data_IF_471245148920
#
_entry.id   IF_471245148920
#
_cell.length_a   1.000
_cell.length_b   1.000
_cell.length_c   1.000
_cell.angle_alpha   90.00
_cell.angle_beta   90.00
_cell.angle_gamma   90.00
#
_symmetry.space_group_name_H-M   'P 1'
#
loop_
_entity.id
_entity.type
_entity.pdbx_description
1 polymer ?
#
# COMPACT_ATOMS: atom_id res chain seq x y z
N UNK A 1 -4.63 -13.37 18.38
CA UNK A 1 -4.58 -12.01 18.34
C UNK A 1 -5.18 -11.00 17.83
N UNK A 2 -6.02 -10.07 19.01
CA UNK A 2 -7.29 -9.24 19.02
C UNK A 2 -7.24 -8.41 17.75
N UNK A 3 -8.46 -8.67 16.95
CA UNK A 3 -8.80 -7.55 15.42
C UNK A 3 -8.32 -6.09 15.93
N UNK A 4 -8.08 -5.26 17.73
CA UNK A 4 -7.63 -4.01 18.04
C UNK A 4 -6.12 -3.98 17.59
N UNK A 5 -5.57 -5.05 17.93
CA UNK A 5 -4.25 -5.33 17.75
C UNK A 5 -3.30 -5.14 17.21
N UNK A 6 -3.86 -5.99 15.48
CA UNK A 6 -3.62 -6.26 14.97
C UNK A 6 -4.04 -5.57 13.42
N UNK A 7 -4.81 -4.31 13.99
CA UNK A 7 -5.22 -2.88 13.41
C UNK A 7 -4.05 -2.07 13.91
N UNK A 8 -3.70 -2.00 15.27
CA UNK A 8 -2.93 -0.68 15.40
C UNK A 8 -1.12 -1.44 15.22
N UNK A 9 -1.15 -2.47 15.63
CA UNK A 9 0.31 -2.63 15.13
C UNK A 9 0.88 -2.58 13.44
N UNK A 10 -0.52 -2.70 12.43
CA UNK A 10 -0.30 -2.76 11.33
C UNK A 10 -0.12 -1.05 10.80
N UNK A 11 -1.04 -0.28 11.59
CA UNK A 11 -0.88 1.13 11.62
C UNK A 11 0.79 1.82 11.96
N UNK A 12 0.90 1.48 13.16
CA UNK A 12 2.45 1.93 13.57
C UNK A 12 3.55 1.32 12.53
N UNK A 13 3.47 -0.17 12.25
CA UNK A 13 3.95 -0.07 10.85
C UNK A 13 4.50 0.27 9.60
N UNK A 14 3.12 0.57 9.26
CA UNK A 14 3.14 1.61 7.85
C UNK A 14 3.06 3.07 7.86
N UNK A 15 2.69 3.78 8.86
CA UNK A 15 2.38 4.78 8.85
C UNK A 15 4.13 5.61 8.54
N UNK A 16 5.10 5.04 9.27
CA UNK A 16 6.49 5.71 9.27
C UNK A 16 6.86 5.55 7.98
N UNK A 17 6.11 4.37 6.70
CA UNK A 17 7.01 3.97 5.91
C UNK A 17 7.23 5.06 4.64
N UNK A 18 6.34 5.97 4.74
CA UNK A 18 6.13 6.74 3.99
C UNK A 18 7.00 8.05 4.05
N UNK A 19 7.09 7.95 5.33
CA UNK A 19 8.48 8.91 5.19
C UNK A 19 9.67 8.77 5.07
N UNK A 20 10.10 6.96 5.50
CA UNK A 20 10.77 6.18 5.40
C UNK A 20 11.74 5.91 4.07
N UNK A 21 11.03 5.92 3.46
CA UNK A 21 10.99 5.85 1.94
C UNK A 21 11.93 7.34 1.13
N UNK A 22 12.20 8.23 1.75
CA UNK A 22 12.52 9.56 1.39
C UNK A 22 14.18 9.06 1.39
N UNK A 23 14.49 8.56 2.41
CA UNK A 23 16.56 8.04 2.69
C UNK A 23 16.27 6.48 1.73
N UNK A 24 15.41 6.30 0.40
CA UNK A 24 15.49 5.57 -0.56
C UNK A 24 15.61 6.20 -1.69
N UNK A 25 15.34 7.61 -2.23
CA UNK A 25 15.67 8.37 -3.10
C UNK A 25 16.64 8.85 -2.96
N UNK A 26 17.26 9.20 -4.34
CA UNK A 26 18.32 10.08 -4.36
C UNK A 26 19.49 9.20 -5.59
N UNK A 27 20.42 9.12 -4.83
CA UNK A 27 21.73 8.09 -5.19
C UNK A 27 21.39 6.33 -6.07
N UNK A 28 20.62 6.02 -5.29
CA UNK A 28 19.63 4.56 -5.70
C UNK A 28 18.55 4.98 -6.53
N UNK A 29 18.33 4.41 -7.85
CA UNK A 29 16.82 4.29 -8.61
C UNK A 29 15.99 3.87 -7.76
N UNK A 30 14.64 4.57 -7.18
CA UNK A 30 13.23 4.26 -6.78
C UNK A 30 13.20 2.86 -7.21
N UNK A 31 13.40 2.27 -8.44
CA UNK A 31 13.10 0.84 -8.84
C UNK A 31 13.95 -0.27 -8.47
N UNK A 32 15.25 -0.01 -8.28
CA UNK A 32 16.26 -0.55 -7.48
C UNK A 32 15.71 -0.80 -6.17
N UNK A 33 15.76 0.25 -5.03
CA UNK A 33 15.45 0.16 -3.80
C UNK A 33 14.19 -0.61 -3.65
N UNK A 34 12.82 -0.22 -4.55
CA UNK A 34 11.82 -1.56 -4.27
C UNK A 34 12.28 -2.90 -4.71
N UNK A 35 12.68 -3.10 -5.70
CA UNK A 35 13.35 -4.59 -6.12
C UNK A 35 14.38 -5.06 -4.69
N UNK A 36 15.15 -4.29 -4.13
CA UNK A 36 16.00 -4.85 -3.02
C UNK A 36 14.98 -5.04 -1.99
N UNK A 37 13.56 -4.37 -1.62
CA UNK A 37 12.97 -4.35 -0.32
C UNK A 37 12.68 -5.72 -0.19
N UNK A 38 11.67 -5.96 -1.55
CA UNK A 38 11.04 -7.21 -1.43
C UNK A 38 11.91 -8.64 -1.88
N UNK A 39 12.80 -8.36 -2.20
CA UNK A 39 13.73 -9.59 -2.15
C UNK A 39 14.40 -9.87 -0.78
N UNK A 40 15.03 -9.02 -0.25
CA UNK A 40 15.02 -9.02 1.24
C UNK A 40 14.13 -9.68 2.29
N UNK A 41 12.81 -9.09 1.91
CA UNK A 41 11.83 -9.64 2.79
C UNK A 41 11.22 -11.05 1.94
N UNK A 42 11.19 -11.34 0.92
CA UNK A 42 11.01 -12.53 0.36
C UNK A 42 11.96 -13.86 1.05
N UNK A 43 13.62 -13.42 1.08
CA UNK A 43 14.86 -14.22 1.37
C UNK A 43 14.57 -14.44 3.23
N UNK A 44 14.05 -13.66 3.57
CA UNK A 44 14.10 -13.57 5.67
C UNK A 44 12.57 -14.88 5.36
N UNK A 45 11.62 -14.17 4.86
CA UNK A 45 10.52 -15.38 4.70
C UNK A 45 10.84 -16.72 4.36
N UNK A 46 11.01 -17.05 3.02
CA UNK A 46 11.54 -17.91 3.00
C UNK A 46 12.78 -18.78 4.06
N UNK A 47 13.66 -18.39 4.22
CA UNK A 47 14.60 -18.96 5.52
C UNK A 47 13.97 -19.22 6.44
N UNK A 48 12.98 -18.26 6.99
CA UNK A 48 11.85 -18.68 8.47
C UNK A 48 11.08 -19.58 7.48
N UNK A 49 10.26 -20.29 6.17
CA UNK A 49 9.44 -20.89 6.19
C UNK A 49 10.66 -22.93 5.85
N UNK A 50 11.50 -22.34 5.47
CA UNK A 50 12.52 -23.71 5.16
C UNK A 50 12.98 -24.16 6.82
N UNK A 51 13.26 -23.72 7.68
CA UNK A 51 13.50 -23.52 8.84
C UNK A 51 12.52 -24.41 10.02
N UNK A 52 11.31 -23.34 9.90
CA UNK A 52 9.82 -24.24 10.30
C UNK A 52 9.93 -25.73 9.48
N UNK A 53 10.47 -26.15 8.36
CA UNK A 53 10.21 -26.95 7.93
C UNK A 53 8.35 -27.10 6.94
N UNK A 54 8.17 -25.85 6.48
CA UNK A 54 6.69 -25.81 5.73
C UNK A 54 6.78 -26.14 4.32
N UNK A 55 5.36 -26.82 4.21
CA UNK A 55 5.45 -26.98 2.52
C UNK A 55 6.12 -25.80 1.72
N UNK A 56 6.63 -25.81 0.60
CA UNK A 56 6.63 -24.90 -0.38
C UNK A 56 6.26 -25.39 -1.82
N UNK A 57 5.48 -26.54 -1.80
CA UNK A 57 4.96 -27.43 -2.97
C UNK A 57 4.06 -27.02 -3.70
N UNK A 58 3.62 -25.81 -4.63
CA UNK A 58 2.60 -25.92 -5.29
C UNK A 58 2.48 -26.06 -6.65
N UNK A 59 1.39 -25.56 -7.28
CA UNK A 59 0.95 -25.99 -8.80
C UNK A 59 1.20 -24.82 -9.15
N UNK A 60 1.32 -24.94 -10.51
CA UNK A 60 1.72 -24.19 -11.34
C UNK A 60 0.65 -22.94 -11.71
N UNK A 61 -0.94 -23.22 -11.08
CA UNK A 61 -1.89 -22.23 -11.67
C UNK A 61 -1.50 -21.50 -9.87
N UNK A 62 -1.23 -22.16 -8.88
CA UNK A 62 -0.95 -21.31 -7.50
C UNK A 62 0.42 -20.63 -7.69
N UNK A 63 1.22 -20.50 -8.28
CA UNK A 63 2.50 -19.86 -8.73
C UNK A 63 2.48 -18.56 -9.91
N UNK A 64 1.34 -18.58 -10.65
CA UNK A 64 0.38 -17.90 -11.33
C UNK A 64 -0.43 -16.93 -10.54
N UNK A 65 -1.14 -17.31 -9.89
CA UNK A 65 -1.73 -16.25 -8.52
C UNK A 65 -0.64 -15.97 -7.50
N UNK A 66 0.47 -16.30 -7.21
CA UNK A 66 1.43 -15.57 -6.39
C UNK A 66 1.93 -14.15 -7.18
N UNK A 67 1.95 -14.98 -8.73
CA UNK A 67 2.94 -13.92 -9.61
C UNK A 67 1.78 -12.88 -9.77
N UNK A 68 0.62 -12.76 -10.13
CA UNK A 68 -0.62 -11.40 -10.44
C UNK A 68 -0.20 -10.72 -8.82
N UNK A 69 -0.25 -10.94 -7.99
CA UNK A 69 -0.41 -10.88 -6.44
C UNK A 69 0.95 -10.21 -6.17
N UNK A 70 2.00 -11.12 -6.47
CA UNK A 70 3.26 -9.78 -5.85
C UNK A 70 3.48 -8.67 -7.22
N UNK A 71 3.02 -8.81 -8.42
CA UNK A 71 3.07 -7.97 -9.49
C UNK A 71 2.14 -6.55 -9.18
N UNK A 72 0.95 -7.08 -8.79
CA UNK A 72 0.28 -5.50 -8.22
C UNK A 72 0.87 -5.07 -6.88
N UNK A 73 0.59 -6.03 -5.62
CA UNK A 73 0.71 -5.16 -4.47
C UNK A 73 2.36 -5.39 -4.27
N UNK A 74 3.62 -6.02 -4.46
CA UNK A 74 4.65 -5.43 -4.47
C UNK A 74 5.83 -5.68 -5.15
N UNK A 75 5.11 -5.19 -6.54
CA UNK A 75 5.90 -4.28 -7.65
C UNK A 75 5.25 -3.40 -7.93
N UNK A 76 4.14 -3.10 -8.79
CA UNK A 76 3.64 -1.59 -9.36
C UNK A 76 3.54 -1.10 -8.25
N UNK A 77 2.18 -1.13 -6.94
CA UNK A 77 2.07 -0.05 -5.92
C UNK A 77 2.87 0.21 -5.67
N UNK A 78 4.16 -0.14 -5.33
CA UNK A 78 5.24 0.67 -4.74
C UNK A 78 6.58 1.37 -5.58
N UNK A 79 6.01 0.41 -6.92
CA UNK A 79 7.26 1.56 -8.14
C UNK A 79 6.31 2.88 -7.87
N UNK A 80 4.79 2.90 -7.88
CA UNK A 80 4.43 4.33 -8.45
C UNK A 80 4.11 5.25 -7.00
N UNK A 81 4.16 4.36 -5.58
CA UNK A 81 4.15 5.55 -4.21
C UNK A 81 6.46 5.87 -4.25
N UNK A 82 6.92 5.06 -4.49
CA UNK A 82 8.24 5.55 -4.71
C UNK A 82 8.09 6.53 -5.54
N UNK A 83 7.78 6.25 -6.79
CA UNK A 83 8.03 7.66 -7.98
C UNK A 83 7.22 8.44 -7.72
N UNK A 84 5.58 8.86 -6.76
CA UNK A 84 4.96 9.76 -6.55
C UNK A 84 5.67 10.49 -5.40
N UNK A 85 6.50 9.84 -4.41
CA UNK A 85 7.48 10.29 -3.93
C UNK A 85 8.48 11.40 -4.31
N UNK A 86 9.11 11.25 -5.25
CA UNK A 86 9.78 12.31 -5.65
C UNK A 86 9.52 13.68 -6.10
N UNK A 87 7.72 13.54 -6.33
CA UNK A 87 7.19 14.49 -6.50
C UNK A 87 6.29 15.37 -5.51
N UNK A 88 6.14 14.52 -4.52
CA UNK A 88 4.98 14.95 -3.35
C UNK A 88 5.86 14.65 -1.98
N UNK A 89 5.16 15.45 -1.21
CA UNK A 89 5.89 15.05 0.11
C UNK A 89 5.23 14.02 1.08
N UNK A 90 5.95 13.48 1.79
CA UNK A 90 5.66 11.76 2.08
C UNK A 90 3.97 11.65 2.50
N UNK A 91 3.45 12.73 3.23
CA UNK A 91 1.79 12.57 3.53
C UNK A 91 1.17 12.31 2.41
N UNK A 92 1.12 13.30 1.37
CA UNK A 92 0.40 13.29 0.16
C UNK A 92 -0.08 11.70 -0.30
N UNK A 93 0.99 11.09 -1.05
CA UNK A 93 0.47 9.73 -1.51
C UNK A 93 0.03 8.80 -0.31
N UNK A 94 -0.13 9.18 0.90
CA UNK A 94 -0.80 8.58 1.92
C UNK A 94 -1.95 8.86 2.22
N UNK A 95 -2.11 10.14 2.06
CA UNK A 95 -3.88 10.36 1.60
C UNK A 95 -4.41 10.46 0.75
N UNK A 96 -3.91 9.86 -0.74
CA UNK A 96 -4.12 9.05 -1.86
C UNK A 96 -4.68 7.81 -1.51
N UNK A 97 -3.28 7.18 -0.66
CA UNK A 97 -3.93 5.61 -0.93
C UNK A 97 -5.36 5.44 0.14
N UNK A 98 -5.86 6.21 0.78
CA UNK A 98 -6.70 6.01 1.70
C UNK A 98 -7.97 5.83 1.02
N UNK A 99 -8.15 6.41 -0.24
CA UNK A 99 -8.30 5.91 -1.71
C UNK A 99 -8.93 4.34 -1.81
N UNK A 100 -7.89 3.66 -1.32
CA UNK A 100 -7.79 1.97 -1.09
C UNK A 100 -9.02 1.57 -1.38
N UNK A 101 -9.86 2.29 0.15
CA UNK A 101 -11.00 1.53 1.00
C UNK A 101 -12.21 1.53 -0.26
N UNK A 102 -12.13 2.48 -0.78
CA UNK A 102 -13.00 3.06 -2.14
C UNK A 102 -12.83 2.31 -3.16
N UNK A 103 -11.71 2.14 -3.47
CA UNK A 103 -11.40 1.32 -4.65
C UNK A 103 -11.78 -0.36 -4.18
N UNK A 104 -11.53 -0.57 -3.10
CA UNK A 104 -11.68 -2.18 -2.82
C UNK A 104 -12.78 -2.83 -3.12
N UNK A 105 -13.83 -1.27 -2.09
CA UNK A 105 -15.53 -2.21 -2.26
C UNK A 105 -16.08 -2.28 -4.29
N UNK A 106 -15.56 -1.37 -4.92
CA UNK A 106 -15.40 -1.39 -6.27
C UNK A 106 -14.92 -2.69 -6.95
N UNK A 107 -14.11 -3.12 -6.83
CA UNK A 107 -13.44 -4.01 -6.42
C UNK A 107 -13.91 -5.27 -6.50
N UNK A 108 -14.57 -5.79 -4.98
CA UNK A 108 -15.41 -6.47 -4.30
C UNK A 108 -16.71 -6.33 -5.52
N UNK A 109 -17.17 -5.13 -6.05
CA UNK A 109 -18.16 -5.42 -7.14
C UNK A 109 -17.93 -6.01 -8.19
N UNK A 110 -17.06 -5.69 -8.91
CA UNK A 110 -16.49 -6.21 -9.87
C UNK A 110 -16.18 -7.74 -9.90
N UNK A 111 -15.02 -7.83 -9.31
CA UNK A 111 -14.47 -9.42 -9.17
C UNK A 111 -15.37 -10.42 -8.44
N UNK A 112 -16.25 -9.59 -7.51
CA UNK A 112 -17.20 -10.89 -6.39
C UNK A 112 -18.43 -10.14 -6.62
N UNK A 113 -18.49 -9.71 -7.29
CA UNK A 113 -20.57 -9.35 -7.68
C UNK A 113 -21.38 -8.86 -6.50
N UNK A 114 -20.70 -8.24 -5.66
CA UNK A 114 -21.03 -7.57 -4.38
C UNK A 114 -21.02 -6.13 -4.64
N UNK A 115 -22.59 -6.26 -4.66
CA UNK A 115 -23.42 -4.68 -4.75
C UNK A 115 -22.72 -3.69 -3.72
N UNK A 116 -22.28 -2.74 -3.78
CA UNK A 116 -22.46 -1.44 -2.95
C UNK A 116 -23.49 -1.08 -2.14
N UNK A 117 -23.18 -0.69 -1.00
CA UNK A 117 -24.78 0.09 -0.38
C UNK A 117 -24.57 1.34 -0.77
N UNK A 118 -25.78 2.22 -1.05
CA UNK A 118 -26.25 3.29 -1.07
C UNK A 118 -25.38 4.38 -0.19
N UNK A 119 -25.00 4.03 1.09
CA UNK A 119 -23.93 4.36 2.36
C UNK A 119 -22.54 4.28 2.03
N UNK A 120 -22.51 3.19 1.43
CA UNK A 120 -20.79 3.41 0.50
C UNK A 120 -20.77 4.30 -0.23
N UNK A 121 -21.12 4.49 -1.60
CA UNK A 121 -21.67 5.36 -2.28
C UNK A 121 -21.20 6.78 -1.73
N UNK A 122 -22.50 6.93 -1.00
CA UNK A 122 -21.98 8.33 -0.20
C UNK A 122 -21.27 8.38 0.43
N UNK A 123 -20.46 7.85 1.13
CA UNK A 123 -19.33 7.63 1.75
C UNK A 123 -18.12 8.10 0.78
N UNK A 124 -18.01 7.48 -0.47
CA UNK A 124 -17.03 7.40 -1.41
C UNK A 124 -17.03 8.33 -2.16
N UNK A 125 -18.15 9.15 -2.51
CA UNK A 125 -18.56 10.47 -3.00
C UNK A 125 -17.75 11.59 -1.96
N UNK A 126 -18.16 11.34 -0.36
CA UNK A 126 -18.04 12.32 0.48
C UNK A 126 -16.20 12.35 0.83
N UNK A 127 -15.99 11.21 0.66
CA UNK A 127 -14.07 10.99 0.56
C UNK A 127 -13.48 11.66 -0.51
N UNK A 128 -13.95 11.24 -1.65
CA UNK A 128 -13.35 11.87 -2.43
C UNK A 128 -13.45 14.03 -2.98
N UNK A 129 -14.55 14.50 -2.62
CA UNK A 129 -14.77 15.60 -1.95
C UNK A 129 -13.40 16.02 -0.99
N UNK A 130 -13.38 15.07 0.07
CA UNK A 130 -12.05 15.55 0.81
C UNK A 130 -10.74 15.73 0.36
N UNK A 131 -10.38 14.59 -0.90
CA UNK A 131 -9.50 14.47 -1.72
C UNK A 131 -9.16 15.74 -2.68
N UNK A 132 -10.70 15.96 -3.33
CA UNK A 132 -10.20 17.36 -3.83
C UNK A 132 -10.21 18.50 -3.50
N UNK A 133 -10.36 18.69 -1.86
CA UNK A 133 -10.18 20.00 -1.05
C UNK A 133 -8.63 19.78 -0.29
N UNK A 134 -7.80 18.42 -0.19
CA UNK A 134 -7.16 18.76 0.15
C UNK A 134 -5.72 19.26 -0.65
N UNK A 135 -5.91 18.84 -2.21
CA UNK A 135 -5.67 19.11 -2.99
C UNK A 135 -6.16 20.26 -4.58
N UNK A 136 -6.87 20.93 -4.00
CA UNK A 136 -7.61 21.91 -4.35
C UNK A 136 -6.52 23.24 -5.16
N UNK A 137 -5.93 23.20 -4.54
CA UNK A 137 -4.35 24.52 -4.96
C UNK A 137 -3.70 23.82 -6.47
N UNK A 138 -3.52 22.45 -6.08
CA UNK A 138 -2.29 21.73 -7.85
C UNK A 138 -4.00 21.42 -8.47
N UNK A 139 -5.15 21.59 -8.38
CA UNK A 139 -6.08 21.10 -9.20
C UNK A 139 -6.91 22.30 -10.23
N UNK A 140 -6.78 23.56 -9.49
CA UNK A 140 -7.71 24.31 -9.53
C UNK A 140 -6.31 25.35 -10.06
N UNK A 141 -4.81 25.52 -9.51
CA UNK A 141 -3.61 25.98 -10.16
C UNK A 141 -2.92 25.28 -11.32
N UNK A 142 -3.00 24.36 -11.55
CA UNK A 142 -2.52 23.31 -12.74
C UNK A 142 -1.32 24.05 -13.43
N UNK A 143 -0.47 23.61 -12.68
CA UNK A 143 0.78 24.13 -13.55
C UNK A 143 1.37 22.58 -13.65
N UNK A 144 1.94 22.70 -15.02
CA UNK A 144 2.60 21.25 -15.39
C UNK A 144 4.54 21.27 -14.92
N UNK A 145 4.86 22.65 -14.84
CA UNK A 145 5.79 22.90 -13.70
C UNK A 145 6.51 22.11 -12.88
N UNK A 146 5.63 22.28 -11.56
CA UNK A 146 5.80 21.35 -10.50
C UNK A 146 5.89 20.03 -10.38
N UNK A 147 5.62 19.37 -11.27
CA UNK A 147 4.92 17.87 -11.40
C UNK A 147 4.31 17.56 -10.28
N UNK A 148 3.57 17.84 -9.64
CA UNK A 148 2.45 17.53 -8.77
C UNK A 148 1.30 17.00 -8.93
N UNK A 149 0.83 17.16 -10.48
CA UNK A 149 -0.15 16.17 -11.01
C UNK A 149 0.25 14.61 -11.57
N UNK A 150 1.68 14.44 -11.38
CA UNK A 150 2.11 13.40 -12.03
C UNK A 150 2.61 12.79 -10.81
N UNK A 151 2.56 13.17 -10.03
CA UNK A 151 3.01 12.77 -8.54
C UNK A 151 1.62 12.32 -7.97
N UNK A 152 0.20 12.98 -8.34
CA UNK A 152 -1.02 12.31 -7.77
C UNK A 152 -1.33 11.16 -8.70
N UNK A 153 -1.10 11.32 -10.08
CA UNK A 153 -1.61 10.16 -10.82
C UNK A 153 -0.84 8.90 -10.19
N UNK A 154 0.40 9.04 -10.02
CA UNK A 154 1.20 7.50 -9.62
C UNK A 154 0.61 7.36 -8.45
N UNK A 155 0.23 8.07 -7.28
CA UNK A 155 -0.26 7.69 -6.54
C UNK A 155 -1.66 7.01 -6.16
N UNK A 156 -2.71 7.41 -7.42
CA UNK A 156 -3.65 6.93 -7.58
C UNK A 156 -3.63 5.23 -8.59
N UNK A 157 -2.29 5.52 -9.05
CA UNK A 157 -2.01 3.94 -9.97
C UNK A 157 -1.67 3.23 -9.05
N UNK A 158 -0.70 3.18 -8.03
CA UNK A 158 -0.19 2.80 -7.11
C UNK A 158 -1.53 2.07 -6.33
N UNK A 159 -2.11 3.42 -5.78
CA UNK A 159 -3.94 2.88 -5.10
C UNK A 159 -4.18 1.86 -5.47
N UNK A 160 -4.61 1.74 -6.76
CA UNK A 160 -5.58 1.58 -7.85
C UNK A 160 -4.64 -0.69 -8.65
N UNK A 161 -3.10 -0.44 -8.06
CA UNK A 161 -2.93 -1.25 -8.29
C UNK A 161 -2.99 -2.35 -6.51
N UNK A 162 -2.64 -1.63 -5.45
CA UNK A 162 -2.93 -2.13 -4.09
C UNK A 162 -4.50 -3.00 -4.02
N UNK A 163 -5.58 -2.23 -4.79
CA UNK A 163 -6.90 -2.68 -4.77
C UNK A 163 -6.94 -3.92 -5.43
N UNK A 164 -6.32 -3.99 -6.47
CA UNK A 164 -5.96 -5.29 -7.16
C UNK A 164 -5.29 -6.48 -6.60
N UNK A 165 -4.16 -6.02 -5.82
CA UNK A 165 -3.72 -6.90 -4.77
C UNK A 165 -4.59 -7.37 -4.17
N UNK A 166 -5.46 -6.60 -3.18
CA UNK A 166 -6.23 -7.04 -2.35
C UNK A 166 -7.39 -7.92 -2.57
N UNK A 167 -7.63 -7.73 -3.98
CA UNK A 167 -8.97 -8.74 -5.00
C UNK A 167 -7.86 -9.71 -4.88
N UNK A 168 -7.27 -9.82 -5.40
CA UNK A 168 -6.06 -11.27 -5.62
C UNK A 168 -6.03 -12.37 -3.99
N UNK A 169 -5.38 -11.45 -3.19
CA UNK A 169 -5.48 -11.71 -1.64
C UNK A 169 -6.92 -12.43 -1.23
N UNK A 170 -7.59 -11.52 -1.34
CA UNK A 170 -9.28 -12.15 -1.24
C UNK A 170 -9.53 -13.72 -2.03
N UNK A 171 -9.11 -13.74 -3.23
CA UNK A 171 -9.43 -14.36 -4.26
C UNK A 171 -8.42 -16.06 -3.40
N UNK A 172 -7.44 -15.79 -2.94
CA UNK A 172 -6.30 -16.57 -3.25
C UNK A 172 -7.18 -17.42 -1.35
N UNK A 173 -7.25 -16.46 -0.45
CA UNK A 173 -8.06 -16.67 0.84
C UNK A 173 -8.89 -17.91 0.60
N UNK A 174 -10.07 -17.24 0.19
CA UNK A 174 -10.93 -18.49 -0.61
C UNK A 174 -11.12 -19.72 -1.60
N UNK A 175 -9.44 -19.44 -2.06
CA UNK A 175 -9.09 -21.16 -2.49
C UNK A 175 -8.38 -21.08 -1.22
N UNK A 176 -8.18 -21.10 0.08
CA UNK A 176 -7.13 -21.90 0.72
C UNK A 176 -5.77 -21.55 0.87
N UNK A 177 -5.57 -21.55 0.64
CA UNK A 177 -3.83 -20.68 0.09
C UNK A 177 -3.48 -20.34 1.57
N UNK A 178 -2.43 -20.46 1.56
CA UNK A 178 -1.62 -20.64 3.08
C UNK A 178 -0.98 -19.04 3.25
N UNK A 179 -1.58 -18.10 4.41
CA UNK A 179 -1.00 -16.98 3.95
C UNK A 179 0.69 -16.79 4.04
N UNK A 180 1.49 -17.40 5.03
CA UNK A 180 3.19 -17.24 4.84
C UNK A 180 3.89 -17.62 3.42
N UNK A 181 3.69 -19.09 2.76
CA UNK A 181 4.30 -19.27 2.16
C UNK A 181 3.45 -18.16 0.58
N UNK A 182 1.92 -18.10 0.38
CA UNK A 182 1.66 -17.03 -0.53
C UNK A 182 2.58 -15.31 -0.49
N UNK A 183 2.67 -14.86 1.20
CA UNK A 183 3.55 -13.40 0.58
C UNK A 183 5.00 -13.66 0.73
N UNK A 184 5.46 -14.87 0.72
CA UNK A 184 6.79 -14.91 0.45
C UNK A 184 7.21 -15.22 -1.04
N UNK A 185 6.43 -15.77 -1.91
CA UNK A 185 5.90 -16.39 -3.45
C UNK A 185 5.62 -14.83 -4.03
N UNK A 186 5.00 -13.75 -3.24
CA UNK A 186 4.39 -13.04 -4.11
C UNK A 186 5.16 -11.67 -3.71
N UNK A 187 5.94 -11.59 -2.45
CA UNK A 187 6.97 -10.73 -2.77
C UNK A 187 8.81 -10.86 -3.35
N UNK A 188 8.87 -12.20 -3.96
CA UNK A 188 9.61 -12.41 -4.60
C UNK A 188 9.57 -12.44 -6.05
N UNK A 189 8.45 -12.75 -6.42
CA UNK A 189 7.75 -12.64 -7.91
C UNK A 189 7.61 -10.89 -7.73
N UNK A 190 7.15 -10.22 -7.51
CA UNK A 190 7.01 -8.64 -6.95
C UNK A 190 8.12 -8.06 -7.05
N UNK A 191 9.44 -8.61 -6.37
CA UNK A 191 10.41 -8.15 -6.07
C UNK A 191 11.36 -8.56 -8.09
N UNK A 192 11.24 -9.96 -8.99
CA UNK A 192 11.60 -10.64 -9.60
C UNK A 192 10.95 -9.14 -11.10
N UNK A 193 10.21 -9.14 -10.70
CA UNK A 193 9.25 -8.19 -11.91
C UNK A 193 9.94 -6.54 -11.69
N UNK A 194 9.59 -6.67 -10.55
CA UNK A 194 10.51 -4.70 -10.77
C UNK A 194 11.87 -4.93 -11.00
N UNK A 195 12.86 -6.41 -10.89
CA UNK A 195 13.97 -5.55 -11.43
C UNK A 195 14.17 -6.03 -13.34
N UNK A 196 13.00 -6.74 -13.26
CA UNK A 196 12.96 -7.31 -15.00
C UNK A 196 12.35 -5.80 -15.34
N UNK A 197 11.53 -4.70 -14.81
CA UNK A 197 11.41 -3.79 -15.40
C UNK A 197 12.78 -2.71 -14.95
N UNK A 198 13.48 -3.08 -14.25
CA UNK A 198 14.75 -1.91 -14.09
C UNK A 198 15.65 -2.34 -15.10
N UNK A 199 15.74 -3.67 -15.79
CA UNK A 199 16.54 -3.81 -16.75
C UNK A 199 16.14 -3.62 -18.07
N UNK A 200 15.19 -3.60 -18.38
CA UNK A 200 14.14 -3.21 -19.45
C UNK A 200 14.73 -1.49 -19.42
N UNK A 201 14.44 -0.58 -18.48
CA UNK A 201 14.56 0.78 -18.38
C UNK A 201 16.15 1.09 -18.74
N UNK A 202 16.90 -0.43 -18.45
CA UNK A 202 18.56 0.14 -18.56
C UNK A 202 18.91 0.65 -17.12
N UNK A 203 18.28 0.73 -16.39
CA UNK A 203 18.56 1.25 -14.72
C UNK A 203 19.81 0.22 -14.13
N UNK A 204 21.03 1.05 -13.94
CA UNK A 204 21.98 0.12 -12.92
C UNK A 204 21.38 -0.55 -11.70
N UNK A 205 21.96 -1.61 -11.33
CA UNK A 205 21.50 -1.71 -9.84
C UNK A 205 22.57 -1.24 -9.13
N UNK A 206 22.68 -0.18 -8.61
CA UNK A 206 23.62 0.73 -7.99
C UNK A 206 23.11 0.00 -5.85
N UNK A 207 24.10 0.51 -5.23
CA UNK A 207 23.55 -0.13 -3.77
C UNK A 207 24.38 1.25 -3.41
N UNK A 208 23.65 2.16 -2.43
CA UNK A 208 24.12 2.97 -1.14
C UNK A 208 24.89 2.35 0.00
N UNK A 209 25.95 2.41 0.31
CA UNK A 209 26.54 2.04 2.17
C UNK A 209 26.59 3.18 3.02
N UNK A 210 25.11 4.14 2.67
CA UNK A 210 25.71 5.13 3.48
C UNK A 210 24.11 4.32 4.91
N UNK A 211 24.49 4.52 6.36
CA UNK A 211 23.60 4.04 7.46
C UNK A 211 22.26 4.37 6.69
N UNK A 212 22.16 5.39 6.63
CA UNK A 212 20.85 5.84 6.54
C UNK A 212 20.03 4.97 5.04
N UNK A 213 20.94 4.81 4.10
CA UNK A 213 20.04 3.94 3.29
C UNK A 213 19.55 2.36 3.62
N UNK A 214 21.12 1.67 4.46
CA UNK A 214 20.69 0.45 4.87
C UNK A 214 19.76 0.39 5.91
N UNK A 215 20.00 1.10 6.82
CA UNK A 215 18.53 1.18 7.99
C UNK A 215 17.28 1.24 7.16
N UNK A 216 17.42 2.34 7.06
CA UNK A 216 15.48 2.58 6.21
C UNK A 216 15.11 1.17 4.81
N UNK A 217 16.25 0.54 4.13
CA UNK A 217 15.93 -0.62 3.57
C UNK A 217 15.77 -1.74 4.46
N UNK A 218 16.26 -1.62 5.51
CA UNK A 218 16.23 -2.83 6.55
C UNK A 218 14.96 -2.44 7.62
N UNK A 219 15.10 -1.57 8.05
CA UNK A 219 13.19 -1.23 8.24
C UNK A 219 12.26 -1.13 7.31
N UNK A 220 12.31 -1.05 6.00
CA UNK A 220 11.18 -1.17 4.99
C UNK A 220 10.79 -2.32 4.70
N UNK A 221 12.46 -3.61 4.57
CA UNK A 221 11.54 -4.63 4.44
C UNK A 221 11.55 -5.36 5.25
N UNK A 222 11.76 -5.32 6.45
CA UNK A 222 11.45 -6.46 7.40
C UNK A 222 10.17 -5.83 8.20
N UNK A 223 9.94 -4.47 9.13
CA UNK A 223 8.53 -4.07 9.39
C UNK A 223 8.09 -3.48 8.70
N UNK A 224 8.42 -3.33 7.50
CA UNK A 224 7.00 -2.12 6.48
C UNK A 224 6.20 -3.24 5.52
N UNK A 225 7.59 -4.79 5.53
CA UNK A 225 6.86 -5.23 4.36
C UNK A 225 6.61 -6.65 5.34
N UNK A 226 7.79 -7.25 6.01
CA UNK A 226 7.20 -8.40 6.28
C UNK A 226 6.22 -8.54 7.36
N UNK A 227 6.61 -7.86 8.58
CA UNK A 227 5.56 -7.56 10.01
C UNK A 227 4.38 -6.86 9.69
N UNK A 228 4.29 -5.86 8.69
CA UNK A 228 3.46 -4.90 8.39
C UNK A 228 2.22 -5.90 7.29
N UNK A 229 2.74 -6.62 6.42
CA UNK A 229 1.69 -7.42 5.70
C UNK A 229 1.11 -8.51 6.07
N UNK A 230 2.15 -9.22 7.57
CA UNK A 230 1.39 -10.61 8.21
C UNK A 230 0.19 -10.04 8.90
N UNK A 231 0.55 -9.02 9.78
CA UNK A 231 -0.69 -8.35 10.37
C UNK A 231 -2.08 -7.95 9.81
N UNK A 232 -1.20 -7.00 8.88
CA UNK A 232 -2.38 -6.76 7.45
C UNK A 232 -3.47 -7.56 7.08
N UNK A 233 -2.58 -8.87 6.47
CA UNK A 233 -3.35 -9.85 5.78
C UNK A 233 -4.50 -10.60 7.15
N UNK A 234 -3.87 -10.81 7.99
CA UNK A 234 -4.63 -11.83 9.15
C UNK A 234 -5.60 -10.68 9.94
N UNK A 235 -5.36 -9.18 9.77
CA UNK A 235 -6.76 -8.26 10.18
C UNK A 235 -7.64 -8.81 8.97
N UNK A 236 -7.54 -8.68 7.71
CA UNK A 236 -8.54 -8.95 6.45
C UNK A 236 -8.92 -10.15 6.83
N UNK A 237 -8.32 -11.34 6.78
CA UNK A 237 -8.82 -12.65 6.83
C UNK A 237 -9.76 -12.67 8.25
N UNK A 238 -9.64 -12.16 9.35
CA UNK A 238 -10.91 -12.05 10.31
C UNK A 238 -11.86 -11.20 9.56
N UNK A 239 -12.09 -10.31 9.09
CA UNK A 239 -12.82 -8.79 9.62
C UNK A 239 -13.05 -8.44 7.76
N UNK A 240 -12.74 -8.84 6.58
CA UNK A 240 -12.96 -8.48 5.49
C UNK A 240 -11.78 -7.29 5.18
N UNK A 241 -11.83 -7.31 3.93
CA UNK A 241 -11.25 -6.21 2.87
C UNK A 241 -11.69 -4.98 3.26
N UNK A 242 -12.79 -4.66 3.21
CA UNK A 242 -13.56 -3.35 3.43
C UNK A 242 -13.29 -2.63 5.09
N UNK A 243 -13.32 -3.74 6.24
CA UNK A 243 -12.73 -3.62 7.17
C UNK A 243 -11.29 -3.41 7.39
N UNK A 244 -10.33 -4.25 7.11
CA UNK A 244 -9.08 -4.09 7.03
C UNK A 244 -8.57 -2.54 6.38
N UNK A 245 -9.49 -2.18 5.34
CA UNK A 245 -9.24 -1.02 5.01
C UNK A 245 -9.00 0.24 5.76
N UNK A 246 -9.83 0.09 7.04
CA UNK A 246 -9.58 1.32 8.02
C UNK A 246 -7.53 1.71 8.39
N UNK A 247 -7.24 0.80 8.44
CA UNK A 247 -5.69 1.17 8.55
C UNK A 247 -5.21 2.16 7.43
N UNK A 248 -5.81 2.14 6.03
CA UNK A 248 -5.96 3.18 5.05
C UNK A 248 -6.20 4.87 5.19
N UNK A 249 -7.40 4.70 6.50
CA UNK A 249 -7.95 5.82 6.64
C UNK A 249 -7.37 6.69 8.12
N UNK A 250 -6.46 5.65 8.81
CA UNK A 250 -6.17 6.34 9.89
C UNK A 250 -4.29 6.86 9.79
N UNK A 251 -3.97 5.88 8.67
CA UNK A 251 -2.62 5.77 8.29
C UNK A 251 -2.51 7.27 7.72
N UNK A 252 -2.92 7.88 6.81
CA UNK A 252 -2.83 9.80 6.63
C UNK A 252 -2.67 10.03 7.67
N UNK A 253 -3.47 10.32 8.69
CA UNK A 253 -3.32 11.02 9.71
C UNK A 253 -1.77 11.18 10.67
N UNK A 254 -1.45 9.83 10.73
CA UNK A 254 0.45 9.43 11.14
C UNK A 254 0.65 9.96 10.46
N UNK A 255 1.14 9.71 9.06
CA UNK A 255 1.80 9.66 8.03
C UNK A 255 2.12 11.77 8.40
N UNK A 256 1.11 12.72 8.08
CA UNK A 256 1.11 14.16 8.17
C UNK A 256 1.71 14.08 9.61
N UNK A 257 1.42 13.95 10.64
CA UNK A 257 1.88 13.96 11.58
C UNK A 257 3.36 14.01 11.83
N UNK A 258 3.75 12.65 11.19
CA UNK A 258 5.28 12.33 10.77
C UNK A 258 5.65 13.89 10.14
N UNK A 259 5.13 13.85 8.71
CA UNK A 259 5.76 15.16 7.92
C UNK A 259 6.06 16.82 8.40
N UNK A 260 5.03 16.58 9.34
CA UNK A 260 4.86 17.95 10.22
C UNK A 260 5.80 18.37 10.73
N UNK A 261 6.52 17.06 11.41
CA UNK A 261 8.11 17.38 11.87
C UNK A 261 9.09 16.77 11.69
N UNK A 262 8.90 16.30 10.39
CA UNK A 262 10.73 15.85 9.63
C UNK A 262 10.79 16.34 8.32
N UNK A 263 9.41 16.78 7.80
CA UNK A 263 9.39 17.29 6.75
C UNK A 263 8.94 18.79 6.59
N UNK A 264 8.47 19.83 7.79
CA UNK A 264 8.01 21.00 7.73
C UNK A 264 6.64 20.83 6.94
N UNK A 265 5.92 20.15 6.90
CA UNK A 265 4.74 20.39 6.62
C UNK A 265 4.03 21.41 6.74
N UNK A 266 3.57 22.35 6.45
CA UNK A 266 3.00 23.53 6.72
C UNK A 266 0.82 22.82 6.69
N UNK A 267 0.50 23.50 7.49
CA UNK A 267 -0.88 22.98 7.81
C UNK A 267 -1.95 24.23 6.83
N UNK A 268 -1.94 23.94 5.96
CA UNK A 268 -2.74 24.81 4.94
C UNK A 268 -4.30 24.86 5.04
N UNK A 269 -5.28 25.87 5.06
CA UNK A 269 -6.60 25.90 5.00
C UNK A 269 -6.87 24.15 4.83
N UNK A 270 -7.02 24.48 2.95
CA UNK A 270 -7.26 23.20 2.56
C UNK A 270 -6.94 21.54 3.02
N UNK A 271 -5.71 21.23 4.01
CA UNK A 271 -5.83 20.23 4.51
C UNK A 271 -6.16 19.87 6.15
N UNK A 272 -6.94 21.03 5.94
CA UNK A 272 -7.41 21.22 7.78
C UNK A 272 -8.91 20.81 7.64
N UNK A 273 -9.37 21.32 6.28
CA UNK A 273 -10.76 21.30 5.79
C UNK A 273 -10.80 19.52 5.49
N UNK A 274 -10.09 19.47 4.49
CA UNK A 274 -9.85 18.34 3.51
C UNK A 274 -9.78 16.65 4.26
N UNK A 275 -8.92 16.74 5.15
CA UNK A 275 -9.23 15.82 5.56
C UNK A 275 -9.73 15.18 6.71
N UNK A 276 -10.39 16.05 7.73
CA UNK A 276 -11.96 15.74 8.04
C UNK A 276 -12.70 15.13 7.04
N UNK A 277 -13.02 15.79 6.02
CA UNK A 277 -13.85 15.19 5.25
C UNK A 277 -13.68 13.72 4.51
N UNK A 278 -12.52 13.54 4.21
CA UNK A 278 -12.00 12.03 4.14
C UNK A 278 -12.37 11.44 4.94
N UNK A 279 -11.74 11.62 6.14
CA UNK A 279 -11.35 10.43 7.10
C UNK A 279 -13.58 10.68 7.39
N UNK A 280 -14.25 11.61 7.25
CA UNK A 280 -15.81 11.32 7.50
C UNK A 280 -16.49 10.07 6.40
N UNK A 281 -15.82 10.28 4.97
CA UNK A 281 -15.84 9.76 3.70
C UNK A 281 -15.89 7.56 4.19
N UNK A 282 -14.71 7.98 4.32
CA UNK A 282 -14.00 6.88 4.45
C UNK A 282 -14.67 5.76 5.72
N UNK A 283 -15.26 6.61 7.43
CA UNK A 283 -15.79 6.13 8.07
C UNK A 283 -17.25 5.24 8.06
N UNK A 284 -17.79 6.44 7.25
CA UNK A 284 -19.24 6.24 6.38
C UNK A 284 -19.07 4.81 5.62
N UNK A 285 -18.49 5.10 4.81
CA UNK A 285 -17.84 3.69 4.46
C UNK A 285 -17.71 2.36 4.53
N UNK A 286 -17.17 2.56 6.15
CA UNK A 286 -16.34 1.63 6.93
C UNK A 286 -17.71 0.44 7.65
N UNK A 287 -18.86 1.53 7.96
CA UNK A 287 -19.72 1.22 9.25
C UNK A 287 -21.00 0.17 8.67
N UNK A 288 -20.58 -0.20 7.36
CA UNK A 288 -21.49 -1.13 6.94
C UNK A 288 -21.76 -2.54 7.76
N UNK A 289 -22.98 -2.95 8.41
CA UNK A 289 -23.00 -4.38 8.49
C UNK A 289 -22.84 -5.28 7.11
N UNK A 290 -22.03 -5.68 7.44
CA UNK A 290 -21.57 -7.16 6.26
C UNK A 290 -22.50 -7.93 6.23
N UNK A 291 -23.66 -8.40 5.85
CA UNK A 291 -24.50 -9.86 5.67
C UNK A 291 -23.06 -10.94 5.36
N UNK A 292 -23.29 -11.99 6.57
CA UNK A 292 -22.73 -12.76 6.20
C UNK A 292 -23.07 -13.52 5.12
N UNK A 293 -21.71 -14.01 4.18
CA UNK A 293 -21.60 -14.93 2.99
C UNK A 293 -22.24 -15.74 2.98
N UNK A 294 -23.25 -16.63 3.24
CA UNK A 294 -24.27 -17.83 3.14
C UNK A 294 -23.77 -18.80 2.23
#
# INVERSE_FOLDING_TARGET
MNNFILFIVTLFCWSPTWYVIKFQLGYVDPLVSVFYRFLIAAIIIFVYLIYKKKNLMFSLNQHLWFLLFGTCLYSLNYVFFYLSNTYLISAFPAVVFSTVVIMNILGEHFYFKKKPSLKTLIGATIGMIGIIIIFSDEIFNFSLANGTHVGLFLALLGTFSASTGNMVYQRNLNNNFPLIPTLAYAMLYGSLVTLLITQIKGTELLFEYSLSYIASLAYLSIVGSIFAFIFYLRLLEKVGAGRAGYVGVVMPVLALLISTVFENLEWQQDLIIGLPILIIGAVLVINQKIKPIK
#
